data_IF_244930525724
#
_entry.id   IF_244930525724
#
_cell.length_a   1.000
_cell.length_b   1.000
_cell.length_c   1.000
_cell.angle_alpha   90.00
_cell.angle_beta   90.00
_cell.angle_gamma   90.00
#
_symmetry.space_group_name_H-M   'P 1'
#
loop_
_entity.id
_entity.type
_entity.pdbx_description
1 polymer ?
#
# COMPACT_ATOMS: atom_id res chain seq x y z
N UNK A 1 -3.22 3.81 -58.69
CA UNK A 1 -2.97 5.00 -57.70
C UNK A 1 -4.46 5.65 -57.68
N UNK A 2 -5.37 5.43 -57.24
CA UNK A 2 -6.29 6.75 -56.71
C UNK A 2 -5.91 7.99 -55.52
N UNK A 3 -5.77 9.09 -56.37
CA UNK A 3 -5.78 9.86 -54.72
C UNK A 3 -7.28 10.05 -54.37
N UNK A 4 -7.39 10.12 -53.20
CA UNK A 4 -8.26 10.73 -52.60
C UNK A 4 -8.27 10.79 -51.14
N UNK A 5 -7.98 12.25 -50.51
CA UNK A 5 -7.67 12.45 -49.76
C UNK A 5 -8.25 13.89 -49.51
N UNK A 6 -9.47 14.01 -49.03
CA UNK A 6 -10.32 14.92 -48.04
C UNK A 6 -11.82 14.84 -47.82
N UNK A 7 -11.93 14.34 -46.64
CA UNK A 7 -12.89 14.34 -45.80
C UNK A 7 -12.60 15.14 -44.46
N UNK A 8 -13.77 16.49 -44.58
CA UNK A 8 -13.11 17.49 -43.72
C UNK A 8 -14.06 17.00 -42.47
N UNK A 9 -14.13 16.11 -41.23
CA UNK A 9 -14.72 16.69 -40.41
C UNK A 9 -14.84 18.01 -39.54
N UNK A 10 -15.78 18.76 -39.72
CA UNK A 10 -16.13 19.57 -38.19
C UNK A 10 -16.14 18.88 -36.71
N UNK A 11 -15.56 19.22 -35.96
CA UNK A 11 -15.70 19.15 -34.57
C UNK A 11 -16.20 20.49 -34.23
N UNK A 12 -17.35 20.14 -33.46
CA UNK A 12 -17.95 21.74 -32.81
C UNK A 12 -16.79 21.93 -31.76
N UNK A 13 -16.49 23.73 -31.97
CA UNK A 13 -16.07 24.13 -30.41
C UNK A 13 -17.11 24.46 -29.20
N UNK A 14 -17.37 23.23 -28.26
CA UNK A 14 -18.06 23.03 -27.54
C UNK A 14 -17.62 23.79 -26.39
N UNK A 15 -17.06 24.66 -25.56
CA UNK A 15 -17.47 25.39 -24.55
C UNK A 15 -18.01 24.86 -23.35
N UNK A 16 -16.71 24.02 -22.56
CA UNK A 16 -17.07 23.05 -21.26
C UNK A 16 -15.87 22.50 -21.13
N UNK A 17 -14.57 22.96 -20.56
CA UNK A 17 -13.35 21.76 -20.02
C UNK A 17 -14.28 20.62 -19.10
N UNK A 18 -14.40 19.63 -20.46
CA UNK A 18 -14.62 18.27 -19.99
C UNK A 18 -12.71 18.23 -19.57
N UNK A 19 -12.39 18.51 -17.93
CA UNK A 19 -12.02 17.59 -17.50
C UNK A 19 -12.27 15.95 -17.38
N UNK A 20 -12.47 15.17 -18.37
CA UNK A 20 -11.89 14.26 -18.09
C UNK A 20 -10.98 13.36 -17.26
N UNK A 21 -11.33 13.64 -16.42
CA UNK A 21 -10.61 13.00 -15.24
C UNK A 21 -10.55 11.55 -15.61
N UNK A 22 -9.32 11.59 -16.11
CA UNK A 22 -8.98 9.93 -16.39
C UNK A 22 -8.66 9.64 -15.20
N UNK A 23 -9.70 8.69 -14.55
CA UNK A 23 -9.45 7.94 -13.75
C UNK A 23 -8.79 6.71 -14.08
N UNK A 24 -7.17 6.64 -13.95
CA UNK A 24 -6.38 5.25 -13.73
C UNK A 24 -6.82 4.05 -13.18
N UNK A 25 -7.63 3.07 -13.21
CA UNK A 25 -8.23 2.77 -12.54
C UNK A 25 -6.85 1.83 -11.28
N UNK A 26 -7.33 2.42 -10.35
CA UNK A 26 -5.91 1.80 -9.55
C UNK A 26 -5.84 0.15 -9.89
N UNK A 27 -4.91 -0.14 -10.50
CA UNK A 27 -4.39 -1.30 -10.68
C UNK A 27 -3.59 -2.53 -9.82
N UNK A 28 -3.68 -2.13 -8.55
CA UNK A 28 -3.31 -3.02 -7.33
C UNK A 28 -3.59 -2.40 -6.01
N UNK A 29 -3.26 -2.91 -5.09
CA UNK A 29 -3.25 -2.39 -3.43
C UNK A 29 -2.82 -1.16 -3.34
N UNK A 30 -3.05 -0.57 -2.34
CA UNK A 30 -2.00 0.99 -2.44
C UNK A 30 -2.29 0.50 -0.63
N UNK A 31 -0.72 0.59 -0.15
CA UNK A 31 -0.66 0.68 1.25
C UNK A 31 0.10 2.40 1.83
N UNK A 32 -0.94 2.31 3.14
CA UNK A 32 -0.56 3.37 3.78
C UNK A 32 -0.12 3.40 5.15
N UNK A 33 0.90 4.30 5.37
CA UNK A 33 2.17 4.11 6.67
C UNK A 33 1.23 3.75 7.84
N UNK A 34 1.84 2.47 8.84
CA UNK A 34 0.76 2.38 10.32
C UNK A 34 2.09 2.74 11.36
N UNK A 35 1.41 2.90 12.36
CA UNK A 35 1.63 3.43 13.60
C UNK A 35 1.46 2.40 15.03
N UNK A 36 2.43 1.83 15.59
CA UNK A 36 1.40 1.21 16.64
C UNK A 36 2.77 1.57 17.70
N UNK A 37 2.44 1.18 19.19
CA UNK A 37 2.73 1.59 20.37
C UNK A 37 3.46 0.26 21.23
N UNK A 38 4.28 0.10 21.79
CA UNK A 38 4.21 -1.09 23.12
C UNK A 38 5.50 -0.48 23.96
N UNK A 39 5.18 -0.57 25.34
CA UNK A 39 6.48 -0.17 26.49
C UNK A 39 7.68 -1.12 25.94
N UNK A 40 8.77 -0.62 26.56
CA UNK A 40 9.93 -1.47 26.69
C UNK A 40 9.66 -2.89 27.43
N UNK A 41 10.56 -4.02 27.12
CA UNK A 41 10.34 -5.33 27.76
C UNK A 41 8.81 -5.85 27.39
N UNK A 42 7.94 -5.73 26.68
CA UNK A 42 6.48 -6.16 26.66
C UNK A 42 6.43 -6.82 24.69
N UNK A 43 5.83 -7.76 24.96
CA UNK A 43 5.29 -8.26 23.49
C UNK A 43 4.19 -7.74 23.32
N UNK A 44 4.55 -6.96 21.81
CA UNK A 44 3.39 -6.31 21.01
C UNK A 44 2.71 -7.51 20.35
N UNK A 45 1.95 -7.88 20.60
CA UNK A 45 0.79 -8.72 19.39
C UNK A 45 -0.50 -7.42 18.57
N UNK A 46 -0.62 -8.09 17.70
CA UNK A 46 -1.83 -7.12 16.47
C UNK A 46 -2.12 -8.19 16.13
N UNK A 47 -3.30 -8.15 16.22
CA UNK A 47 -4.69 -9.01 15.11
C UNK A 47 -4.85 -9.03 13.92
N UNK A 48 -5.20 -9.93 13.19
CA UNK A 48 -5.48 -10.00 11.98
C UNK A 48 -6.05 -8.75 10.89
N UNK A 49 -5.81 -8.52 10.18
CA UNK A 49 -5.67 -7.41 9.57
C UNK A 49 -4.64 -6.10 9.30
N UNK A 50 -4.53 -6.34 11.09
CA UNK A 50 -3.09 -4.99 11.27
C UNK A 50 -2.80 -4.10 10.51
N UNK A 51 -2.14 -4.05 9.79
CA UNK A 51 -0.94 -3.57 8.81
C UNK A 51 -1.68 -2.66 7.27
N UNK A 52 -2.59 -4.42 7.13
CA UNK A 52 -3.76 -4.03 6.10
C UNK A 52 -4.97 -3.15 6.41
N UNK A 53 -4.95 -2.63 7.52
CA UNK A 53 -6.72 -1.78 7.77
C UNK A 53 -6.85 -1.21 7.48
N UNK A 54 -5.69 -0.16 7.00
CA UNK A 54 -6.08 1.11 6.53
C UNK A 54 -5.56 1.03 4.53
N UNK A 55 -5.35 -0.23 4.29
CA UNK A 55 -5.02 -0.35 2.73
C UNK A 55 -6.04 -0.53 2.22
N UNK A 56 -6.00 -0.50 0.60
CA UNK A 56 -7.39 -0.29 0.15
C UNK A 56 -6.85 -1.51 -1.47
N UNK A 57 -7.76 -2.21 -1.93
CA UNK A 57 -7.64 -2.37 -3.00
C UNK A 57 -9.05 -3.04 -3.60
N UNK A 58 -9.41 -2.50 -4.94
CA UNK A 58 -10.86 -1.94 -5.93
C UNK A 58 -11.42 -3.80 -5.73
N UNK A 59 -10.10 -4.88 -6.26
CA UNK A 59 -10.68 -5.87 -6.82
C UNK A 59 -10.33 -7.32 -6.15
N UNK A 60 -9.83 -7.24 -5.19
CA UNK A 60 -9.47 -8.51 -4.37
C UNK A 60 -8.94 -8.31 -2.99
N UNK A 61 -9.34 -9.53 -2.64
CA UNK A 61 -8.70 -9.37 -0.73
C UNK A 61 -6.56 -9.24 -0.96
N UNK A 62 -6.16 -8.90 -0.21
CA UNK A 62 -5.03 -8.40 0.16
C UNK A 62 -4.00 -9.16 1.04
N UNK A 63 -2.81 -9.11 0.94
CA UNK A 63 -1.57 -10.13 2.22
C UNK A 63 -0.39 -8.61 2.28
N UNK A 64 0.23 -8.98 3.38
CA UNK A 64 0.96 -8.14 3.81
C UNK A 64 2.21 -9.39 3.42
N UNK A 65 3.68 -8.48 3.02
CA UNK A 65 4.73 -9.36 2.62
C UNK A 65 5.70 -7.77 3.10
N UNK A 66 6.93 -8.39 3.96
CA UNK A 66 7.77 -7.94 4.88
C UNK A 66 8.56 -7.51 3.76
N UNK A 67 9.40 -6.17 3.58
CA UNK A 67 10.62 -6.14 3.12
C UNK A 67 11.49 -5.58 3.26
N UNK A 68 11.39 -4.79 4.62
CA UNK A 68 12.45 -4.83 5.27
C UNK A 68 12.38 -5.19 7.05
N UNK A 69 12.97 -5.72 7.41
CA UNK A 69 13.07 -6.14 8.93
C UNK A 69 12.77 -4.92 9.66
N UNK A 70 12.39 -4.84 11.64
CA UNK A 70 13.20 -3.94 12.30
C UNK A 70 14.82 -4.11 12.57
N UNK A 71 15.02 -3.54 12.73
CA UNK A 71 16.10 -2.77 13.58
C UNK A 71 17.05 -3.21 15.03
N UNK A 72 15.57 -3.12 15.82
CA UNK A 72 16.26 -3.28 17.50
C UNK A 72 14.72 -4.05 18.16
N UNK A 73 14.64 -5.31 17.16
CA UNK A 73 13.81 -6.01 17.80
C UNK A 73 13.59 -7.57 17.36
N UNK A 74 12.48 -7.91 17.92
CA UNK A 74 12.40 -9.75 16.74
C UNK A 74 10.82 -9.39 16.21
N UNK A 75 10.60 -9.19 15.12
CA UNK A 75 9.42 -9.18 14.45
C UNK A 75 8.74 -10.74 13.47
N UNK A 76 7.72 -11.08 13.63
CA UNK A 76 6.81 -11.71 13.03
C UNK A 76 5.94 -11.44 12.33
N UNK A 77 5.48 -10.96 10.67
CA UNK A 77 4.52 -10.71 9.87
C UNK A 77 3.95 -12.01 9.36
N UNK A 78 2.74 -12.08 9.69
CA UNK A 78 1.46 -12.54 8.76
C UNK A 78 0.87 -12.15 7.52
N UNK A 79 0.90 -13.02 6.73
CA UNK A 79 0.01 -12.73 5.27
C UNK A 79 -1.23 -12.10 5.80
N UNK A 80 -1.95 -12.34 6.73
CA UNK A 80 -3.18 -11.36 7.44
C UNK A 80 -3.22 -10.17 7.96
N UNK A 81 -1.62 -9.58 7.86
CA UNK A 81 -1.50 -8.64 8.13
C UNK A 81 -1.22 -8.88 9.82
N UNK A 82 -1.69 -9.47 10.36
CA UNK A 82 -0.88 -9.51 12.13
C UNK A 82 -0.03 -9.64 12.17
N UNK A 83 0.41 -8.87 13.42
CA UNK A 83 1.95 -9.22 13.89
C UNK A 83 2.57 -9.38 15.09
N UNK A 84 3.77 -9.64 15.93
CA UNK A 84 3.90 -9.58 16.91
C UNK A 84 5.33 -8.88 16.77
N UNK A 85 6.17 -8.18 17.59
CA UNK A 85 7.32 -7.26 17.77
C UNK A 85 7.49 -7.89 19.10
N UNK A 86 8.73 -8.12 19.32
CA UNK A 86 9.53 -7.96 20.81
C UNK A 86 10.50 -6.76 20.80
N UNK A 87 11.17 -6.15 21.31
CA UNK A 87 11.91 -5.07 21.34
C UNK A 87 13.83 -5.51 21.79
N UNK A 88 14.39 -5.39 21.85
CA UNK A 88 15.45 -5.61 22.39
C UNK A 88 14.78 -4.71 23.58
N UNK A 89 15.83 -5.45 25.06
CA UNK A 89 15.87 -5.76 25.89
C UNK A 89 16.23 -4.13 26.50
N UNK A 90 15.59 -3.07 26.89
CA UNK A 90 16.35 -1.41 27.13
C UNK A 90 16.33 -0.82 25.83
N UNK A 91 15.62 -1.15 25.06
CA UNK A 91 15.46 -0.41 23.96
C UNK A 91 13.96 0.72 23.86
N UNK A 92 14.43 1.42 24.20
CA UNK A 92 13.83 2.81 24.27
C UNK A 92 13.96 3.76 23.13
N UNK A 93 13.99 3.98 21.84
CA UNK A 93 13.79 4.48 20.68
C UNK A 93 12.75 3.49 19.81
N UNK A 94 12.40 4.71 18.65
CA UNK A 94 12.06 4.17 17.61
C UNK A 94 12.43 3.02 17.01
N UNK A 95 11.35 1.69 16.35
CA UNK A 95 12.06 1.13 15.55
C UNK A 95 11.10 1.51 14.16
N UNK A 96 11.38 0.28 13.29
CA UNK A 96 10.71 0.18 11.80
C UNK A 96 10.67 -0.83 11.27
N UNK A 97 9.83 -1.03 10.54
CA UNK A 97 9.96 -2.30 9.71
C UNK A 97 9.10 -1.61 8.15
N UNK A 98 9.26 -2.35 6.92
CA UNK A 98 8.73 -1.73 5.46
C UNK A 98 8.05 -3.22 5.57
N UNK A 99 7.02 -2.94 4.69
CA UNK A 99 5.94 -3.92 3.98
C UNK A 99 5.16 -3.41 2.31
N UNK A 100 4.56 -4.33 2.15
CA UNK A 100 3.76 -4.09 1.17
C UNK A 100 2.48 -4.94 1.08
N UNK A 101 1.06 -4.41 0.39
CA UNK A 101 0.08 -5.29 0.04
C UNK A 101 -0.19 -5.65 -1.27
N UNK A 102 -0.04 -7.00 -1.10
CA UNK A 102 -0.30 -7.75 -2.71
C UNK A 102 -1.73 -8.90 -2.84
N UNK A 103 -2.36 -8.24 -3.88
CA UNK A 103 -3.36 -9.71 -4.18
C UNK A 103 -2.92 -10.68 -4.93
N UNK A 104 -1.45 -10.37 -4.79
CA UNK A 104 -0.85 -12.27 -5.46
C UNK A 104 -0.45 -11.49 -7.17
N UNK A 105 -0.88 -10.83 -7.47
CA UNK A 105 -1.06 -10.14 -9.52
C UNK A 105 -0.34 -8.85 -9.15
N UNK A 106 -0.85 -7.99 -8.17
CA UNK A 106 0.04 -6.61 -8.10
C UNK A 106 0.18 -6.58 -6.79
N UNK A 107 1.41 -5.33 -6.76
CA UNK A 107 1.61 -4.84 -5.20
C UNK A 107 1.93 -3.68 -5.37
N UNK A 108 1.19 -3.41 -4.01
CA UNK A 108 1.72 -1.57 -3.79
C UNK A 108 3.01 -1.06 -3.80
N UNK A 109 3.07 0.53 -3.34
CA UNK A 109 3.86 1.04 -2.64
C UNK A 109 4.40 0.37 -1.20
N UNK A 110 5.49 0.67 -0.62
CA UNK A 110 6.14 0.42 0.26
C UNK A 110 5.49 1.18 1.13
N UNK A 111 4.81 0.52 2.31
CA UNK A 111 3.92 1.40 3.66
C UNK A 111 5.42 1.25 4.61
N UNK A 112 5.25 2.33 5.42
CA UNK A 112 6.23 1.90 6.71
C UNK A 112 5.48 2.03 7.90
N UNK A 113 5.73 1.18 8.74
CA UNK A 113 5.40 0.51 10.10
C UNK A 113 6.15 1.37 11.28
N UNK A 114 5.89 2.08 11.96
CA UNK A 114 6.70 2.76 13.06
C UNK A 114 5.89 2.33 14.50
N UNK A 115 7.08 1.40 15.08
CA UNK A 115 6.46 0.71 16.32
C UNK A 115 7.50 1.90 17.92
#
# INVERSE_FOLDING_TARGET
MQKLSGLFLFAVLISGAFSSSLAFAQIGPIAEDDFYSVNEDSILTVAPMGVLLNDTSIDSDIFAIIQTNVGFGTLTLNLDGSFTYQPNQNFDFIDSFTYIATNGTHSSNNATVTL
#
